data_IF_527620187396
#
_entry.id   IF_527620187396
#
_cell.length_a   1.000
_cell.length_b   1.000
_cell.length_c   1.000
_cell.angle_alpha   90.00
_cell.angle_beta   90.00
_cell.angle_gamma   90.00
#
_symmetry.space_group_name_H-M   'P 1'
#
loop_
_entity.id
_entity.type
_entity.pdbx_description
1 polymer ?
#
# COMPACT_ATOMS: atom_id res chain seq x y z
N UNK A 1 -7.03 -19.13 15.54
CA UNK A 1 -6.76 -18.16 16.85
C UNK A 1 -7.76 -18.09 17.44
N UNK A 2 -7.32 -17.54 19.03
CA UNK A 2 -8.03 -17.35 20.62
C UNK A 2 -7.78 -15.63 20.33
N UNK A 3 -8.78 -14.86 21.08
CA UNK A 3 -8.92 -13.37 20.95
C UNK A 3 -7.71 -13.05 21.49
N UNK A 4 -7.35 -13.54 22.58
CA UNK A 4 -6.38 -12.95 22.74
C UNK A 4 -4.97 -13.10 22.08
N UNK A 5 -4.50 -14.08 21.32
CA UNK A 5 -3.85 -14.09 20.10
C UNK A 5 -3.98 -13.28 19.00
N UNK A 6 -5.19 -12.97 18.72
CA UNK A 6 -5.25 -12.36 17.44
C UNK A 6 -5.02 -10.39 18.46
N UNK A 7 -5.38 -10.23 19.45
CA UNK A 7 -5.25 -8.94 20.41
C UNK A 7 -3.53 -8.79 20.14
N UNK A 8 -2.81 -9.85 20.69
CA UNK A 8 -1.49 -9.96 20.52
C UNK A 8 -0.63 -9.86 18.50
N UNK A 9 -1.34 -10.58 17.96
CA UNK A 9 -1.08 -10.63 16.45
C UNK A 9 -1.42 -8.95 16.20
N UNK A 10 -2.50 -8.65 16.09
CA UNK A 10 -2.61 -7.45 15.33
C UNK A 10 -1.96 -5.75 16.04
N UNK A 11 -1.70 -6.34 17.12
CA UNK A 11 -0.93 -5.02 18.29
C UNK A 11 0.57 -5.27 17.88
N UNK A 12 0.89 -6.25 17.50
CA UNK A 12 2.61 -6.36 17.21
C UNK A 12 2.63 -6.60 15.87
N UNK A 13 1.66 -6.59 14.71
CA UNK A 13 1.72 -5.77 13.29
C UNK A 13 1.32 -4.32 13.00
N UNK A 14 0.96 -3.70 13.88
CA UNK A 14 0.63 -2.20 13.29
C UNK A 14 2.53 -2.22 14.03
N UNK A 15 2.94 -2.29 14.86
CA UNK A 15 4.56 -1.60 15.31
C UNK A 15 5.53 -2.09 13.95
N UNK A 16 5.04 -3.21 13.90
CA UNK A 16 5.88 -4.08 12.70
C UNK A 16 6.19 -2.94 11.34
N UNK A 17 4.42 -2.62 11.17
CA UNK A 17 4.09 -2.42 9.78
C UNK A 17 4.89 -0.47 10.46
N UNK A 18 4.75 0.19 11.26
CA UNK A 18 5.19 1.40 11.51
C UNK A 18 6.69 1.31 10.89
N UNK A 19 7.49 0.38 11.78
CA UNK A 19 8.98 0.09 11.53
C UNK A 19 9.21 -0.13 9.79
N UNK A 20 8.41 -0.92 9.18
CA UNK A 20 8.62 -0.82 7.66
C UNK A 20 8.63 0.42 7.17
N UNK A 21 7.71 0.71 7.44
CA UNK A 21 7.28 2.48 6.71
C UNK A 21 8.07 3.28 7.01
N UNK A 22 8.94 3.08 8.60
CA UNK A 22 9.87 4.15 8.84
C UNK A 22 11.17 4.19 7.80
N UNK A 23 11.72 2.87 7.93
CA UNK A 23 12.69 2.78 6.94
C UNK A 23 12.59 2.91 5.63
N UNK A 24 10.72 2.77 4.77
CA UNK A 24 11.10 2.85 3.71
C UNK A 24 11.19 4.50 3.53
N UNK A 25 10.61 4.94 4.23
CA UNK A 25 10.94 6.93 3.92
C UNK A 25 11.97 7.31 4.29
N UNK A 26 12.56 6.95 5.34
CA UNK A 26 14.44 6.80 5.28
C UNK A 26 15.31 6.73 3.88
N UNK A 27 14.97 5.13 3.53
CA UNK A 27 15.40 4.88 1.98
C UNK A 27 15.30 5.65 0.94
N UNK A 28 13.59 6.42 0.98
CA UNK A 28 13.50 7.26 0.18
C UNK A 28 14.20 8.89 0.20
N UNK A 29 14.35 9.24 1.23
CA UNK A 29 15.11 10.31 1.09
C UNK A 29 16.11 10.37 0.43
N UNK A 30 17.06 9.22 0.89
CA UNK A 30 18.65 9.28 0.36
C UNK A 30 18.49 9.13 -1.15
N UNK A 31 17.33 8.44 -1.55
CA UNK A 31 17.14 8.11 -3.20
C UNK A 31 17.12 9.48 -4.21
N UNK A 32 17.76 9.39 -5.52
CA UNK A 32 17.65 10.76 -6.65
C UNK A 32 16.15 10.52 -7.27
N UNK A 33 16.48 9.17 -7.63
CA UNK A 33 15.45 9.08 -8.73
C UNK A 33 14.22 8.18 -8.36
N UNK A 34 13.08 8.69 -9.04
CA UNK A 34 12.08 8.52 -9.18
C UNK A 34 11.44 7.31 -9.23
N UNK A 35 12.04 6.37 -10.03
CA UNK A 35 12.42 5.40 -10.33
C UNK A 35 12.37 4.47 -9.29
N UNK A 36 13.32 4.40 -8.33
CA UNK A 36 13.79 3.86 -7.24
C UNK A 36 13.23 4.16 -6.19
N UNK A 37 12.70 4.97 -5.96
CA UNK A 37 11.59 6.05 -4.64
C UNK A 37 10.53 4.84 -4.93
N UNK A 38 9.74 4.76 -6.17
CA UNK A 38 8.52 4.07 -6.82
C UNK A 38 8.86 2.44 -6.32
N UNK A 39 10.07 1.40 -6.08
CA UNK A 39 10.73 0.54 -6.18
C UNK A 39 10.72 0.23 -4.37
N UNK A 40 10.81 1.52 -3.86
CA UNK A 40 10.79 1.03 -2.01
C UNK A 40 9.54 1.29 -2.21
N UNK A 41 8.61 1.94 -2.22
CA UNK A 41 7.04 1.79 -1.67
C UNK A 41 6.66 0.64 -2.29
N UNK A 42 6.93 0.19 -3.04
CA UNK A 42 6.21 -1.34 -3.83
C UNK A 42 7.27 -2.05 -2.91
N UNK A 43 8.57 -2.40 -2.62
CA UNK A 43 8.73 -3.24 -1.89
C UNK A 43 8.54 -3.28 0.01
N UNK A 44 7.97 -1.91 0.28
CA UNK A 44 7.46 -1.53 1.58
C UNK A 44 5.87 -2.21 1.80
N UNK A 45 4.89 -2.10 0.30
CA UNK A 45 3.84 -2.45 0.65
C UNK A 45 3.56 -4.66 0.27
N UNK A 46 4.96 -4.87 -0.31
CA UNK A 46 4.84 -5.77 -0.04
C UNK A 46 5.47 -6.72 0.83
N UNK A 47 6.36 -6.30 1.92
CA UNK A 47 6.51 -6.68 3.12
C UNK A 47 5.73 -6.57 4.19
N UNK A 48 4.76 -5.31 4.04
CA UNK A 48 3.21 -5.22 4.79
C UNK A 48 2.58 -6.20 4.84
N UNK A 49 2.11 -6.70 3.39
CA UNK A 49 1.60 -7.81 3.19
C UNK A 49 2.05 -9.61 3.33
N UNK A 50 3.39 -9.10 3.35
CA UNK A 50 4.27 -10.34 3.88
C UNK A 50 4.89 -10.88 5.57
N UNK A 51 4.57 -9.38 6.08
CA UNK A 51 4.65 -9.71 7.86
C UNK A 51 2.57 -9.90 7.90
N UNK A 52 1.64 -9.62 7.15
CA UNK A 52 0.52 -10.09 7.42
C UNK A 52 0.53 -11.58 7.22
N UNK A 53 1.02 -11.94 6.39
CA UNK A 53 1.13 -13.75 5.70
C UNK A 53 1.84 -14.58 6.91
N UNK A 54 3.22 -13.78 7.49
CA UNK A 54 4.24 -14.64 8.35
C UNK A 54 3.45 -14.42 9.95
N UNK A 55 2.77 -13.41 10.08
CA UNK A 55 2.70 -13.60 11.01
C UNK A 55 0.66 -14.68 11.49
N UNK A 56 0.17 -14.63 10.62
CA UNK A 56 -0.99 -15.77 10.57
C UNK A 56 -0.92 -17.20 10.06
N UNK A 57 0.40 -17.29 9.32
CA UNK A 57 0.90 -18.50 8.86
C UNK A 57 2.00 -19.11 9.28
N UNK A 58 2.51 -18.47 10.22
CA UNK A 58 4.12 -18.97 10.80
C UNK A 58 4.27 -18.55 12.58
N UNK A 59 4.80 -19.55 12.98
CA UNK A 59 4.95 -19.29 14.78
C UNK A 59 6.18 -18.77 14.82
N UNK A 60 5.75 -17.78 15.83
CA UNK A 60 6.68 -16.64 15.97
C UNK A 60 7.70 -16.62 17.18
N UNK A 61 8.58 -16.62 17.20
CA UNK A 61 9.99 -16.16 18.21
C UNK A 61 8.82 -15.58 19.47
N UNK A 62 9.23 -15.99 20.82
CA UNK A 62 8.58 -15.30 21.98
C UNK A 62 10.00 -15.58 22.92
N UNK A 63 10.81 -14.30 22.83
CA UNK A 63 12.14 -14.07 23.64
C UNK A 63 11.52 -13.29 24.94
N UNK A 64 10.37 -13.56 25.68
CA UNK A 64 10.15 -13.08 27.15
C UNK A 64 8.63 -13.27 27.13
N UNK A 65 8.48 -13.44 28.19
CA UNK A 65 7.75 -14.25 29.22
C UNK A 65 7.23 -13.14 30.73
N UNK A 66 6.63 -12.41 30.23
CA UNK A 66 6.82 -11.48 31.85
C UNK A 66 5.97 -11.63 32.54
N UNK A 67 4.59 -12.31 31.72
CA UNK A 67 4.00 -13.32 33.14
C UNK A 67 4.08 -14.29 34.41
N UNK A 68 5.60 -14.82 34.01
CA UNK A 68 6.30 -15.81 34.67
C UNK A 68 6.36 -15.48 35.85
N UNK A 69 6.53 -14.18 36.70
CA UNK A 69 6.18 -13.77 38.13
C UNK A 69 4.84 -13.08 38.54
N UNK A 70 4.28 -13.35 37.59
CA UNK A 70 2.87 -12.59 38.18
C UNK A 70 1.74 -13.72 38.91
N UNK A 71 1.40 -13.09 39.90
CA UNK A 71 0.51 -14.25 40.51
C UNK A 71 -0.95 -15.07 39.75
N UNK A 72 -1.35 -16.05 40.15
CA UNK A 72 -2.21 -16.39 39.48
C UNK A 72 -3.46 -15.85 39.53
N UNK A 73 -3.55 -14.87 40.29
CA UNK A 73 -4.83 -14.13 40.11
C UNK A 73 -5.01 -12.85 38.90
N UNK A 74 -3.49 -12.32 39.21
CA UNK A 74 -3.30 -11.61 37.92
C UNK A 74 -3.31 -11.76 36.64
N UNK A 75 -2.73 -13.07 36.58
CA UNK A 75 -2.75 -13.80 34.76
C UNK A 75 -4.09 -13.67 34.45
N UNK A 76 -5.12 -14.61 35.36
CA UNK A 76 -6.32 -14.70 35.27
C UNK A 76 -7.30 -13.39 35.15
N UNK A 77 -6.81 -12.14 35.66
CA UNK A 77 -7.87 -11.00 35.77
C UNK A 77 -7.19 -10.45 34.38
N UNK A 78 -5.73 -10.51 33.90
CA UNK A 78 -5.62 -9.81 32.52
C UNK A 78 -5.84 -11.09 31.35
N UNK A 79 -5.73 -12.04 31.38
CA UNK A 79 -6.74 -12.73 30.29
C UNK A 79 -7.87 -12.90 30.00
N UNK A 80 -8.61 -12.48 30.79
CA UNK A 80 -9.97 -11.88 30.83
C UNK A 80 -10.48 -10.69 30.38
N UNK A 81 -9.62 -10.05 30.94
CA UNK A 81 -9.38 -8.07 30.06
C UNK A 81 -9.02 -8.47 28.56
N UNK A 82 -7.96 -8.95 28.55
CA UNK A 82 -7.70 -9.35 27.37
C UNK A 82 -8.18 -10.34 25.80
N UNK A 83 -9.23 -11.23 26.97
CA UNK A 83 -10.43 -11.72 25.97
C UNK A 83 -11.34 -10.92 25.23
N UNK A 84 -11.62 -9.74 26.19
CA UNK A 84 -12.38 -9.03 26.08
C UNK A 84 -12.25 -7.79 25.06
N UNK A 85 -11.01 -7.39 25.11
CA UNK A 85 -10.98 -6.51 24.65
C UNK A 85 -10.36 -7.15 23.04
N UNK A 86 -9.39 -8.02 23.01
CA UNK A 86 -9.43 -8.84 21.57
C UNK A 86 -10.62 -9.04 20.62
N UNK A 87 -11.60 -9.74 21.33
CA UNK A 87 -13.05 -9.62 20.70
C UNK A 87 -13.42 -8.57 20.53
N UNK A 88 -13.72 -7.43 21.17
CA UNK A 88 -13.72 -5.99 20.23
C UNK A 88 -13.44 -5.87 19.79
N UNK A 89 -11.94 -5.80 19.10
CA UNK A 89 -10.80 -5.37 18.60
C UNK A 89 -10.68 -6.34 17.18
N UNK A 90 -11.07 -7.71 17.25
CA UNK A 90 -11.31 -8.22 16.51
C UNK A 90 -12.58 -8.13 15.49
N UNK A 91 -14.11 -7.83 16.21
CA UNK A 91 -14.73 -7.63 15.09
C UNK A 91 -15.28 -5.79 14.66
N UNK A 92 -14.19 -4.94 15.52
CA UNK A 92 -14.24 -4.22 14.92
C UNK A 92 -13.26 -4.15 13.82
N UNK A 93 -12.03 -4.63 13.94
CA UNK A 93 -10.96 -5.04 12.77
C UNK A 93 -11.68 -5.33 11.16
N UNK A 94 -12.45 -6.85 11.69
CA UNK A 94 -13.61 -7.54 10.63
C UNK A 94 -14.24 -6.56 9.76
N UNK A 95 -14.83 -5.85 10.61
CA UNK A 95 -15.91 -4.76 10.07
C UNK A 95 -15.61 -3.53 9.65
N UNK A 96 -14.25 -3.38 9.41
CA UNK A 96 -13.56 -1.99 8.81
C UNK A 96 -12.89 -2.87 7.38
N UNK A 97 -12.53 -4.24 7.92
CA UNK A 97 -11.68 -4.94 6.44
C UNK A 97 -13.01 -4.85 5.44
N UNK A 98 -14.34 -5.35 5.66
CA UNK A 98 -15.58 -5.89 5.22
C UNK A 98 -15.96 -4.39 4.19
N UNK A 99 -15.91 -3.25 5.62
CA UNK A 99 -16.38 -1.79 4.94
C UNK A 99 -15.61 -0.87 3.74
N UNK A 100 -13.82 -1.80 3.75
CA UNK A 100 -12.51 -1.08 3.30
C UNK A 100 -12.85 -2.04 1.64
N UNK A 101 -13.42 -3.29 1.77
CA UNK A 101 -13.44 -4.30 0.44
C UNK A 101 -14.53 -3.78 0.28
N UNK A 102 -15.95 -3.69 0.42
CA UNK A 102 -17.04 -3.15 -0.14
C UNK A 102 -16.62 -1.62 -0.54
N UNK A 103 -16.45 -1.04 -0.57
CA UNK A 103 -16.51 0.57 -0.50
C UNK A 103 -15.10 0.56 -1.94
N UNK A 104 -13.89 -0.40 -1.84
CA UNK A 104 -13.27 -0.78 -3.36
C UNK A 104 -13.63 -1.20 -4.37
N UNK A 105 -14.73 -2.35 -3.87
CA UNK A 105 -15.24 -2.73 -4.88
C UNK A 105 -16.63 -1.83 -5.65
N UNK A 106 -17.04 -1.48 -4.54
CA UNK A 106 -18.19 -0.64 -5.33
C UNK A 106 -17.64 0.75 -5.99
N UNK A 107 -15.98 1.11 -5.55
CA UNK A 107 -15.71 2.03 -6.43
C UNK A 107 -15.25 1.55 -7.63
N UNK A 108 -14.98 0.40 -7.76
CA UNK A 108 -14.15 -0.16 -9.25
C UNK A 108 -15.59 -0.67 -10.22
N UNK A 109 -16.73 -0.73 -9.46
CA UNK A 109 -17.55 -1.38 -10.33
C UNK A 109 -18.15 0.04 -10.98
N UNK A 110 -18.06 1.42 -10.27
CA UNK A 110 -18.32 2.58 -10.73
C UNK A 110 -17.46 2.95 -11.41
N UNK A 111 -16.37 2.56 -11.46
CA UNK A 111 -15.52 3.33 -12.50
C UNK A 111 -15.37 2.76 -13.76
N UNK A 112 -15.41 1.00 -13.90
CA UNK A 112 -15.22 0.31 -15.14
C UNK A 112 -16.77 1.17 -15.48
N UNK A 113 -17.97 0.97 -14.84
CA UNK A 113 -18.96 1.20 -15.69
C UNK A 113 -19.03 2.72 -16.26
N UNK A 114 -18.51 3.86 -15.60
CA UNK A 114 -18.38 5.23 -15.99
C UNK A 114 -17.13 5.08 -17.19
N UNK A 115 -16.50 4.53 -17.73
CA UNK A 115 -14.99 4.21 -18.49
C UNK A 115 -15.66 3.25 -19.72
N UNK A 116 -16.80 2.41 -19.28
CA UNK A 116 -17.26 1.46 -20.51
C UNK A 116 -18.49 2.82 -21.33
N UNK A 117 -18.93 3.50 -21.06
CA UNK A 117 -19.80 4.67 -21.20
C UNK A 117 -19.18 5.94 -21.92
N UNK A 118 -17.88 6.30 -21.88
CA UNK A 118 -17.09 7.05 -22.56
C UNK A 118 -16.88 6.50 -24.02
N UNK A 119 -17.48 7.73 -25.00
CA UNK A 119 -17.02 7.49 -26.04
C UNK A 119 -15.67 7.32 -26.39
N UNK A 120 -15.28 6.86 -27.76
CA UNK A 120 -13.73 6.20 -28.60
C UNK A 120 -13.89 7.80 -29.12
N UNK A 121 -12.31 8.10 -29.09
CA UNK A 121 -12.00 9.55 -30.30
C UNK A 121 -12.67 9.20 -31.87
N UNK A 122 -13.11 9.89 -32.29
CA UNK A 122 -12.94 10.04 -34.10
C UNK A 122 -12.00 9.37 -34.74
N UNK A 123 -11.85 8.51 -36.05
CA UNK A 123 -10.25 7.73 -36.43
C UNK A 123 -9.46 8.70 -37.16
N UNK A 124 -10.04 9.99 -37.40
CA UNK A 124 -8.95 11.00 -37.65
C UNK A 124 -7.88 11.27 -36.50
N UNK A 125 -8.74 11.64 -35.42
CA UNK A 125 -8.06 12.33 -34.00
C UNK A 125 -7.62 11.40 -33.45
N UNK A 126 -7.50 9.42 -33.42
CA UNK A 126 -6.89 8.35 -33.26
C UNK A 126 -5.87 8.44 -33.94
N UNK A 127 -5.82 8.38 -35.13
CA UNK A 127 -4.11 8.30 -35.63
C UNK A 127 -3.41 9.71 -35.34
N UNK A 128 -3.84 10.41 -35.68
CA UNK A 128 -3.18 11.84 -34.83
C UNK A 128 -2.25 11.92 -34.39
N UNK A 129 -3.34 11.47 -33.19
CA UNK A 129 -3.04 11.21 -31.37
C UNK A 129 -1.58 10.32 -31.60
N UNK A 130 -1.91 8.82 -32.45
CA UNK A 130 -0.42 7.83 -32.54
C UNK A 130 0.50 8.79 -33.55
N UNK A 131 0.18 9.56 -33.83
CA UNK A 131 1.81 9.90 -34.85
C UNK A 131 2.48 10.73 -33.51
N UNK A 132 1.82 11.07 -32.92
CA UNK A 132 2.77 12.22 -32.13
C UNK A 132 3.39 11.55 -30.66
N UNK A 133 3.59 10.25 -30.76
CA UNK A 133 4.37 9.18 -29.92
C UNK A 133 4.74 7.84 -30.29
N UNK A 134 5.81 7.62 -29.77
CA UNK A 134 6.50 5.89 -30.67
C UNK A 134 5.56 5.11 -30.28
N UNK A 135 5.69 4.15 -31.48
CA UNK A 135 4.40 3.00 -31.83
C UNK A 135 4.64 2.07 -30.14
N UNK A 136 6.03 1.87 -29.33
CA UNK A 136 6.26 1.18 -28.07
C UNK A 136 5.37 1.85 -26.79
N UNK A 137 5.38 3.01 -27.05
CA UNK A 137 3.99 3.71 -25.70
C UNK A 137 2.73 3.19 -26.00
N UNK A 138 1.85 2.71 -27.42
CA UNK A 138 0.79 2.79 -27.62
C UNK A 138 0.53 0.97 -27.23
N UNK A 139 1.34 0.38 -26.21
CA UNK A 139 1.00 -1.01 -25.64
C UNK A 139 1.55 -0.94 -24.56
N UNK A 140 0.98 -1.52 -24.02
CA UNK A 140 0.79 -1.71 -22.49
C UNK A 140 0.42 -2.91 -22.17
N UNK A 141 1.17 -3.89 -21.08
CA UNK A 141 1.11 -5.27 -21.21
C UNK A 141 0.54 -5.89 -21.84
N UNK A 142 1.36 -6.26 -23.18
CA UNK A 142 0.86 -6.26 -24.81
C UNK A 142 -0.75 -6.14 -25.17
N UNK A 143 -1.12 -4.94 -24.64
CA UNK A 143 -2.33 -4.79 -25.24
C UNK A 143 -2.17 -3.28 -26.02
N UNK A 144 -2.91 -3.44 -27.10
CA UNK A 144 -2.85 -1.94 -27.63
C UNK A 144 -3.93 -0.72 -26.90
N UNK A 145 -3.56 0.37 -26.83
CA UNK A 145 -4.65 1.70 -26.23
C UNK A 145 -4.89 2.17 -26.87
N UNK A 146 -6.57 2.08 -26.26
CA UNK A 146 -7.62 2.71 -26.85
C UNK A 146 -7.53 4.23 -26.20
N UNK A 147 -7.37 5.09 -27.23
CA UNK A 147 -8.10 6.68 -26.69
C UNK A 147 -9.40 7.14 -26.66
N UNK A 148 -9.90 7.26 -25.80
CA UNK A 148 -11.45 7.78 -25.29
C UNK A 148 -11.20 9.09 -25.35
N UNK A 149 -12.51 9.35 -25.40
CA UNK A 149 -13.00 11.13 -24.23
C UNK A 149 -13.41 11.26 -22.82
N UNK A 150 -12.67 12.04 -22.30
CA UNK A 150 -12.95 12.30 -21.22
C UNK A 150 -13.64 13.23 -20.54
N UNK A 151 -13.91 13.36 -19.72
CA UNK A 151 -14.76 14.54 -19.12
C UNK A 151 -13.79 15.82 -18.61
N UNK A 152 -14.27 16.74 -18.88
CA UNK A 152 -13.53 18.10 -18.94
C UNK A 152 -13.17 18.47 -17.34
N UNK A 153 -13.57 17.83 -16.56
CA UNK A 153 -13.55 18.36 -14.80
C UNK A 153 -12.48 17.29 -14.29
N UNK A 154 -12.36 16.63 -14.73
CA UNK A 154 -11.42 15.03 -14.27
C UNK A 154 -10.03 15.97 -14.78
N UNK A 155 -9.95 15.83 -15.92
CA UNK A 155 -8.71 16.29 -17.08
C UNK A 155 -8.84 14.96 -17.74
N UNK A 156 -7.08 14.90 -18.10
CA UNK A 156 -6.84 13.63 -18.37
C UNK A 156 -6.28 12.80 -17.96
N UNK A 157 -6.60 11.08 -17.82
CA UNK A 157 -6.14 10.28 -16.86
C UNK A 157 -6.50 9.02 -17.88
N UNK A 158 -5.66 8.22 -17.54
CA UNK A 158 -5.51 6.96 -17.73
C UNK A 158 -6.12 5.28 -17.11
N UNK A 159 -6.54 4.50 -17.70
CA UNK A 159 -7.06 3.32 -16.78
C UNK A 159 -6.54 1.89 -17.65
N UNK A 160 -6.40 1.06 -16.44
CA UNK A 160 -6.16 -0.40 -16.72
C UNK A 160 -6.07 -1.46 -15.89
N UNK A 161 -7.01 -2.14 -16.00
CA UNK A 161 -7.31 -3.27 -15.35
C UNK A 161 -6.89 -4.41 -16.12
N UNK A 162 -8.20 -4.32 -17.44
CA UNK A 162 -7.61 -5.45 -18.77
C UNK A 162 -7.43 -5.07 -20.10
N UNK A 163 -8.09 -3.73 -20.54
CA UNK A 163 -7.43 -3.04 -21.49
C UNK A 163 -6.58 -1.41 -21.13
N UNK A 164 -5.86 -1.11 -21.59
CA UNK A 164 -5.32 0.08 -21.09
C UNK A 164 -6.23 1.08 -22.12
N UNK A 165 -7.03 2.00 -21.60
CA UNK A 165 -7.38 3.68 -21.89
C UNK A 165 -6.78 4.57 -21.33
N UNK A 166 -6.74 5.16 -22.46
CA UNK A 166 -6.24 6.84 -22.27
C UNK A 166 -7.64 7.72 -22.71
N UNK A 167 -7.79 8.70 -21.56
CA UNK A 167 -9.00 9.36 -21.61
C UNK A 167 -8.27 10.79 -22.06
N UNK A 168 -8.97 11.21 -22.87
CA UNK A 168 -8.44 13.12 -22.96
C UNK A 168 -9.87 14.02 -22.93
N UNK A 169 -9.87 15.28 -22.44
CA UNK A 169 -10.83 16.25 -22.34
C UNK A 169 -11.22 16.54 -24.10
N UNK A 170 -12.15 16.98 -24.45
CA UNK A 170 -12.08 17.44 -25.77
C UNK A 170 -11.26 18.84 -26.02
N UNK A 171 -11.31 19.54 -25.10
CA UNK A 171 -10.21 20.73 -24.94
C UNK A 171 -9.55 20.58 -25.06
N UNK A 172 -8.99 19.46 -24.88
CA UNK A 172 -7.52 18.97 -25.11
C UNK A 172 -6.71 18.93 -26.16
N UNK A 173 -7.71 18.62 -27.18
CA UNK A 173 -7.59 17.66 -28.36
C UNK A 173 -7.48 19.10 -29.73
N UNK A 174 -8.03 20.10 -29.01
CA UNK A 174 -8.04 21.68 -29.76
C UNK A 174 -6.70 22.60 -29.23
N UNK A 175 -6.03 21.37 -28.20
CA UNK A 175 -4.62 22.67 -27.82
C UNK A 175 -3.79 22.38 -28.57
N UNK A 176 -2.24 22.92 -28.24
CA UNK A 176 -1.56 23.05 -29.03
C UNK A 176 -0.52 21.39 -28.63
N UNK A 177 0.15 21.42 -30.07
CA UNK A 177 0.93 20.13 -30.49
C UNK A 177 1.83 19.71 -29.59
N UNK A 178 2.67 20.47 -28.43
CA UNK A 178 3.35 20.11 -27.78
C UNK A 178 2.79 20.02 -26.54
N UNK A 179 1.53 20.91 -26.00
CA UNK A 179 0.87 20.30 -24.70
C UNK A 179 0.09 19.12 -24.71
N UNK A 180 -0.26 19.18 -26.01
CA UNK A 180 -1.26 17.48 -26.29
C UNK A 180 -0.08 16.22 -25.87
N UNK A 181 1.25 16.44 -27.08
CA UNK A 181 2.01 15.24 -26.74
C UNK A 181 2.55 15.57 -24.89
N UNK A 182 2.69 16.55 -24.26
CA UNK A 182 3.36 16.36 -22.77
C UNK A 182 2.43 15.27 -22.16
N UNK A 183 0.89 15.87 -22.51
CA UNK A 183 0.14 14.88 -21.80
C UNK A 183 0.11 13.60 -22.13
N UNK A 184 0.03 13.43 -23.35
CA UNK A 184 -0.07 11.78 -24.17
C UNK A 184 1.66 10.62 -23.32
N UNK A 185 2.28 11.60 -23.60
CA UNK A 185 3.75 10.89 -22.76
C UNK A 185 3.08 11.09 -21.38
N UNK A 186 2.72 11.89 -20.08
CA UNK A 186 2.49 11.38 -19.18
C UNK A 186 1.54 10.31 -19.10
N UNK A 187 0.43 10.23 -19.58
CA UNK A 187 -0.71 9.09 -19.06
C UNK A 187 -0.06 7.40 -19.78
N UNK A 188 0.53 7.91 -21.49
CA UNK A 188 0.77 6.74 -21.51
C UNK A 188 2.48 5.87 -20.53
N UNK A 189 2.60 6.77 -19.82
CA UNK A 189 3.96 6.53 -19.17
C UNK A 189 3.00 5.59 -18.36
N UNK A 190 2.09 6.31 -17.44
CA UNK A 190 1.20 5.56 -16.28
C UNK A 190 0.77 3.92 -16.78
N UNK A 191 0.99 3.82 -17.79
CA UNK A 191 -0.06 2.32 -18.28
C UNK A 191 1.06 1.46 -18.48
N UNK A 192 2.54 2.33 -18.80
CA UNK A 192 3.80 1.01 -19.24
C UNK A 192 4.76 0.93 -18.26
N UNK A 193 4.29 1.45 -17.07
CA UNK A 193 5.01 1.03 -15.65
C UNK A 193 3.80 0.07 -14.64
N UNK A 194 4.57 -0.82 -14.32
CA UNK A 194 3.75 -1.66 -13.47
C UNK A 194 3.00 -0.79 -11.95
N UNK A 195 1.98 0.34 -12.42
CA UNK A 195 1.29 1.26 -11.90
C UNK A 195 -0.26 -0.01 -10.87
N UNK A 196 -0.84 -0.68 -12.30
CA UNK A 196 -1.79 -1.29 -11.85
C UNK A 196 -1.78 -2.49 -10.39
N UNK A 197 -0.85 -3.53 -10.24
CA UNK A 197 0.00 -4.10 -9.27
C UNK A 197 0.33 -3.02 -7.96
N UNK A 198 1.12 -2.19 -8.30
CA UNK A 198 1.32 -1.31 -7.38
C UNK A 198 0.11 -0.73 -6.75
N UNK A 199 -0.93 -0.47 -7.33
CA UNK A 199 -2.04 -0.15 -6.86
C UNK A 199 -3.09 -1.54 -5.94
N UNK A 200 -2.71 -2.53 -6.97
CA UNK A 200 -3.43 -3.11 -5.83
C UNK A 200 -3.37 -3.97 -4.62
N UNK A 201 -1.69 -3.45 -4.42
CA UNK A 201 -1.19 -3.98 -3.61
C UNK A 201 -0.72 -2.67 -2.34
N UNK A 202 -0.71 -1.86 -2.82
CA UNK A 202 -1.41 -0.64 -1.60
C UNK A 202 -2.89 -0.26 -1.47
N UNK A 203 -3.84 -0.70 -2.26
CA UNK A 203 -4.94 -0.96 -1.57
C UNK A 203 -5.42 -1.91 -0.69
N UNK A 204 -5.11 -3.46 -0.98
CA UNK A 204 -4.52 -4.36 -0.53
C UNK A 204 -4.45 -3.66 1.34
N UNK A 205 -2.95 -3.28 1.28
CA UNK A 205 -2.79 -2.94 2.48
C UNK A 205 -3.49 -1.94 2.98
N UNK A 206 -4.19 -1.24 2.53
CA UNK A 206 -5.20 -0.04 3.38
C UNK A 206 -6.12 -0.40 3.56
N UNK A 207 -6.80 -2.00 3.07
CA UNK A 207 -8.02 -2.60 3.99
C UNK A 207 -7.69 -3.61 4.62
N UNK A 208 -6.13 -4.18 5.05
CA UNK A 208 -6.05 -4.77 6.37
C UNK A 208 -5.80 -3.84 7.46
N UNK A 209 -4.91 -2.93 7.43
CA UNK A 209 -5.13 -1.78 8.08
C UNK A 209 -5.36 -0.40 7.72
N UNK A 210 -6.50 -0.78 7.70
CA UNK A 210 -7.63 0.49 7.46
C UNK A 210 -7.43 1.54 8.46
N UNK A 211 -7.16 1.11 10.00
CA UNK A 211 -7.22 2.38 11.03
C UNK A 211 -5.71 2.72 10.77
N UNK A 212 -4.92 2.33 10.29
CA UNK A 212 -3.06 2.87 10.91
C UNK A 212 -2.91 4.04 10.03
N UNK A 213 -2.35 5.39 10.26
CA UNK A 213 -2.59 6.34 9.68
C UNK A 213 -1.35 6.48 9.06
N UNK A 214 -0.40 5.92 9.15
CA UNK A 214 1.07 5.94 8.48
C UNK A 214 0.75 5.36 6.95
N UNK A 215 -0.01 4.10 6.78
CA UNK A 215 -0.56 3.34 6.06
C UNK A 215 -1.11 4.38 4.66
N UNK A 216 -2.05 5.16 5.54
CA UNK A 216 -2.27 6.14 4.55
C UNK A 216 -1.48 7.37 3.89
N UNK A 217 -0.58 7.53 5.32
CA UNK A 217 0.60 8.58 4.22
C UNK A 217 1.64 8.18 3.84
N UNK A 218 2.00 6.71 3.59
CA UNK A 218 2.58 5.75 3.17
C UNK A 218 2.13 5.59 1.43
N UNK A 219 0.75 5.55 1.15
CA UNK A 219 -0.25 5.42 0.02
C UNK A 219 0.39 6.58 -0.81
N UNK A 220 -0.17 8.28 -0.23
CA UNK A 220 -0.33 9.13 -0.62
C UNK A 220 1.35 9.52 -1.02
N UNK A 221 2.31 9.18 -0.15
CA UNK A 221 3.14 9.25 -0.62
C UNK A 221 3.98 8.44 -2.24
N UNK A 222 3.61 7.76 -2.12
CA UNK A 222 3.53 6.34 -3.17
C UNK A 222 2.75 7.53 -4.47
N UNK A 223 1.66 7.33 -4.13
CA UNK A 223 1.28 8.29 -5.15
C UNK A 223 1.73 9.07 -6.22
N UNK A 224 2.29 10.20 -5.35
CA UNK A 224 3.33 11.60 -5.72
C UNK A 224 4.46 10.66 -6.12
N UNK A 225 4.74 9.61 -6.17
CA UNK A 225 6.09 9.57 -6.50
C UNK A 225 6.01 9.09 -8.00
N UNK A 226 4.54 8.28 -7.95
CA UNK A 226 4.44 7.96 -9.06
C UNK A 226 4.03 8.88 -10.25
N UNK A 227 3.39 10.16 -9.86
CA UNK A 227 3.43 11.34 -10.92
C UNK A 227 4.51 12.02 -10.93
N UNK A 228 5.60 11.53 -9.97
CA UNK A 228 7.07 12.14 -10.15
C UNK A 228 7.72 11.61 -11.35
N UNK A 229 7.74 10.10 -11.56
CA UNK A 229 7.97 9.10 -12.29
C UNK A 229 7.75 9.48 -13.73
N UNK A 230 6.49 9.88 -13.76
CA UNK A 230 5.45 10.50 -15.21
C UNK A 230 5.45 11.66 -15.45
N UNK A 231 5.95 12.78 -14.74
CA UNK A 231 6.44 13.92 -15.00
C UNK A 231 8.18 13.97 -15.27
N UNK A 232 8.88 13.07 -14.87
CA UNK A 232 10.68 13.10 -15.74
C UNK A 232 10.46 12.41 -17.02
N UNK A 233 9.30 11.53 -17.28
CA UNK A 233 9.39 11.26 -18.71
C UNK A 233 8.79 11.94 -19.48
N UNK A 234 7.63 12.80 -19.38
CA UNK A 234 6.92 13.39 -20.15
C UNK A 234 7.83 15.05 -20.45
N UNK A 235 8.82 15.48 -19.31
CA UNK A 235 9.30 16.53 -19.53
C UNK A 235 10.57 16.63 -20.14
N UNK A 236 11.13 15.50 -20.56
CA UNK A 236 11.98 14.95 -21.47
C UNK A 236 13.55 15.12 -21.07
N UNK A 237 13.67 15.67 -19.72
CA UNK A 237 14.92 16.69 -19.26
C UNK A 237 14.88 17.80 -19.78
N UNK A 238 16.12 18.37 -18.81
CA UNK A 238 16.57 19.95 -19.70
C UNK A 238 15.44 20.66 -20.15
N UNK A 239 15.65 21.93 -21.05
CA UNK A 239 15.49 23.19 -21.58
C UNK A 239 13.66 22.97 -21.77
N UNK A 240 13.28 21.24 -21.80
CA UNK A 240 11.75 21.47 -21.89
C UNK A 240 10.95 21.47 -20.72
N UNK A 241 11.53 21.32 -19.57
CA UNK A 241 10.73 21.05 -18.44
C UNK A 241 9.96 22.41 -18.05
N UNK A 242 10.30 23.81 -18.78
CA UNK A 242 9.43 25.14 -18.53
C UNK A 242 8.38 24.96 -19.31
N UNK A 243 8.56 24.44 -20.86
CA UNK A 243 7.26 24.03 -21.15
C UNK A 243 6.31 22.97 -20.89
N UNK A 244 6.61 21.99 -20.18
CA UNK A 244 5.97 20.90 -19.49
C UNK A 244 5.40 21.63 -18.42
N UNK A 245 5.98 22.42 -17.58
CA UNK A 245 5.38 22.86 -16.15
C UNK A 245 4.05 24.03 -16.79
N UNK A 246 4.64 24.46 -18.09
CA UNK A 246 3.35 25.62 -18.58
C UNK A 246 1.87 24.56 -19.40
N UNK A 247 2.37 22.97 -19.71
CA UNK A 247 1.65 22.48 -19.88
C UNK A 247 0.26 22.16 -18.67
N UNK A 248 1.42 21.67 -17.76
CA UNK A 248 1.18 21.29 -16.02
C UNK A 248 0.06 22.43 -15.67
N UNK A 249 0.35 23.31 -15.67
CA UNK A 249 -0.67 24.50 -15.15
C UNK A 249 -1.66 25.05 -15.88
N UNK A 250 -1.55 24.92 -17.29
CA UNK A 250 -2.98 24.95 -18.23
C UNK A 250 -3.73 23.53 -17.94
N UNK A 251 -3.45 22.90 -17.68
CA UNK A 251 -4.72 21.62 -17.39
C UNK A 251 -5.46 21.83 -16.09
N UNK A 252 -4.52 22.40 -15.02
CA UNK A 252 -4.87 22.65 -13.89
C UNK A 252 -6.05 23.51 -14.01
N UNK A 253 -5.80 24.75 -14.93
CA UNK A 253 -6.46 25.66 -15.26
C UNK A 253 -7.78 25.57 -15.53
N UNK A 254 -7.76 24.99 -17.20
CA UNK A 254 -8.84 24.15 -17.38
C UNK A 254 -9.93 23.17 -16.37
N UNK A 255 -9.34 22.61 -15.78
CA UNK A 255 -9.69 21.78 -14.39
C UNK A 255 -10.54 22.46 -13.67
N UNK A 256 -10.07 23.62 -12.99
CA UNK A 256 -10.29 24.67 -12.11
C UNK A 256 -12.00 25.02 -12.56
N UNK A 257 -11.61 25.38 -14.41
CA UNK A 257 -12.61 26.36 -14.57
C UNK A 257 -13.94 25.32 -14.36
N UNK A 258 -13.62 24.35 -14.95
CA UNK A 258 -15.12 23.12 -14.67
C UNK A 258 -15.69 22.82 -13.61
N UNK A 259 -14.57 22.36 -12.57
CA UNK A 259 -14.87 22.22 -11.32
C UNK A 259 -15.52 23.35 -10.26
N UNK A 260 -15.67 24.98 -10.79
CA UNK A 260 -16.33 25.43 -10.15
C UNK A 260 -17.82 25.46 -10.64
N UNK A 261 -18.62 24.52 -11.37
CA UNK A 261 -19.86 24.42 -11.08
C UNK A 261 -20.74 22.77 -10.50
N UNK A 262 -19.77 22.44 -9.32
CA UNK A 262 -20.19 21.00 -8.94
C UNK A 262 -19.30 20.54 -8.12
N UNK A 263 -19.18 20.38 -7.05
CA UNK A 263 -18.51 19.62 -5.91
C UNK A 263 -17.34 18.79 -6.39
N UNK A 264 -16.50 19.18 -5.75
CA UNK A 264 -15.29 19.14 -6.43
C UNK A 264 -14.57 18.08 -5.71
N UNK A 265 -14.45 17.43 -6.34
CA UNK A 265 -13.16 15.71 -6.22
C UNK A 265 -12.15 16.15 -7.33
N UNK A 266 -11.14 16.79 -7.28
CA UNK A 266 -9.95 16.95 -7.65
C UNK A 266 -8.59 16.96 -6.36
N UNK A 267 -7.59 16.62 -7.13
CA UNK A 267 -6.14 16.71 -6.90
C UNK A 267 -5.92 17.94 -6.57
N UNK A 268 -5.37 17.88 -5.36
CA UNK A 268 -5.23 19.01 -4.28
C UNK A 268 -3.99 20.30 -4.80
N UNK A 269 -4.14 21.16 -4.80
CA UNK A 269 -3.67 22.38 -5.52
C UNK A 269 -1.79 22.07 -4.77
N UNK A 270 -2.09 21.61 -3.41
CA UNK A 270 -0.56 21.25 -3.33
C UNK A 270 0.10 20.36 -3.69
N UNK A 271 -0.47 19.05 -4.18
CA UNK A 271 0.18 18.37 -5.38
C UNK A 271 0.63 19.10 -6.34
N UNK A 272 0.09 19.84 -7.15
CA UNK A 272 1.21 20.27 -8.52
C UNK A 272 1.98 21.32 -8.18
N UNK A 273 2.11 21.76 -6.93
CA UNK A 273 3.30 22.49 -6.42
C UNK A 273 4.64 21.73 -5.46
N UNK A 274 4.26 20.67 -5.46
CA UNK A 274 5.01 19.93 -5.37
C UNK A 274 6.00 19.74 -6.37
N UNK A 275 5.16 19.20 -7.22
CA UNK A 275 5.69 18.34 -8.41
C UNK A 275 6.39 19.77 -9.36
N UNK A 276 5.73 21.11 -9.37
CA UNK A 276 6.72 22.03 -9.88
C UNK A 276 7.93 22.44 -9.19
N UNK A 277 7.54 22.34 -8.12
CA UNK A 277 9.06 22.75 -7.33
C UNK A 277 10.19 21.70 -7.32
N UNK A 278 9.66 20.07 -7.56
CA UNK A 278 10.60 19.30 -7.64
C UNK A 278 11.42 19.53 -9.10
N UNK A 279 10.31 19.85 -10.02
CA UNK A 279 10.98 19.72 -11.62
C UNK A 279 11.79 21.11 -11.77
N UNK A 280 11.58 22.13 -10.99
CA UNK A 280 12.49 23.32 -11.07
C UNK A 280 13.64 22.73 -10.51
N UNK A 281 13.59 22.22 -9.06
CA UNK A 281 14.84 21.62 -8.30
C UNK A 281 16.04 20.58 -9.01
N UNK A 282 15.09 19.86 -9.83
CA UNK A 282 16.44 18.86 -10.89
C UNK A 282 16.76 19.67 -11.70
N UNK A 283 15.73 20.02 -12.56
CA UNK A 283 16.88 21.44 -13.92
C UNK A 283 18.16 22.57 -12.84
N UNK A 284 17.99 22.25 -11.50
CA UNK A 284 19.40 23.32 -11.48
C UNK A 284 20.33 22.41 -10.47
N UNK A 285 20.45 20.80 -10.42
CA UNK A 285 21.24 20.06 -10.21
C UNK A 285 21.02 18.39 -10.15
N UNK A 286 21.79 17.46 -10.82
CA UNK A 286 21.99 16.15 -10.65
C UNK A 286 23.04 16.00 -9.58
N UNK A 287 22.28 15.81 -8.92
CA UNK A 287 23.12 14.65 -8.03
C UNK A 287 23.37 12.93 -8.63
N UNK A 288 24.41 12.72 -8.75
CA UNK A 288 25.03 11.30 -9.28
C UNK A 288 24.24 10.22 -8.49
N UNK A 289 22.95 9.20 -9.98
CA UNK A 289 21.89 8.59 -9.59
C UNK A 289 23.18 7.06 -8.91
N UNK A 290 22.89 7.39 -7.31
CA UNK A 290 23.83 5.49 -6.65
C UNK A 290 22.55 4.64 -7.07
N UNK A 291 22.47 3.63 -7.68
CA UNK A 291 22.01 3.04 -8.07
C UNK A 291 22.47 1.95 -6.99
N UNK A 292 21.89 2.17 -5.60
CA UNK A 292 21.97 1.55 -4.34
C UNK A 292 20.80 0.16 -5.04
N UNK A 293 20.68 -1.00 -4.26
CA UNK A 293 19.66 -2.06 -3.87
C UNK A 293 18.90 -1.94 -2.73
N UNK A 294 18.09 -0.87 -3.03
CA UNK A 294 17.22 -0.06 -1.95
C UNK A 294 16.11 -0.94 -1.64
N UNK A 295 16.05 -1.77 -2.34
CA UNK A 295 14.66 -2.93 -2.12
C UNK A 295 15.19 -3.99 -0.82
N UNK A 296 16.12 -4.57 -0.83
CA UNK A 296 16.88 -5.50 0.38
C UNK A 296 17.39 -4.69 1.40
N UNK A 297 17.40 -3.61 2.21
CA UNK A 297 17.25 -3.31 2.95
C UNK A 297 15.39 -2.87 3.59
N UNK A 298 14.43 -2.89 2.83
CA UNK A 298 13.46 -2.99 3.38
C UNK A 298 12.74 -4.31 3.69
N UNK A 299 13.24 -4.88 2.78
CA UNK A 299 12.97 -6.35 2.99
C UNK A 299 13.91 -7.16 3.71
N UNK A 300 14.65 -6.66 4.44
CA UNK A 300 15.59 -6.94 5.66
C UNK A 300 14.70 -6.92 6.82
N UNK A 301 14.47 -4.97 6.88
CA UNK A 301 13.88 -4.12 7.87
C UNK A 301 12.33 -5.17 8.10
N UNK A 302 11.75 -5.52 7.48
CA UNK A 302 10.50 -6.29 7.50
C UNK A 302 10.77 -7.98 8.14
N UNK A 303 12.07 -8.55 7.75
CA UNK A 303 12.36 -9.44 7.87
C UNK A 303 13.03 -10.15 9.76
N UNK A 304 13.67 -8.96 9.51
CA UNK A 304 13.86 -8.22 11.34
C UNK A 304 12.85 -7.64 12.49
N UNK A 305 11.76 -7.34 11.31
CA UNK A 305 10.36 -6.86 12.36
C UNK A 305 9.13 -8.04 12.81
N UNK A 306 9.77 -9.02 11.83
CA UNK A 306 9.04 -10.41 11.94
C UNK A 306 9.36 -11.09 13.49
N UNK A 307 10.60 -10.88 13.71
CA UNK A 307 11.18 -11.35 15.20
C UNK A 307 10.49 -10.20 16.32
N UNK A 308 9.96 -8.95 16.14
CA UNK A 308 9.42 -8.21 16.87
C UNK A 308 7.93 -8.33 16.95
N UNK A 309 7.53 -9.28 18.26
CA UNK A 309 6.48 -9.36 18.87
C UNK A 309 6.20 -9.03 20.22
N UNK A 310 5.13 -8.66 20.76
CA UNK A 310 4.86 -7.94 21.65
C UNK A 310 4.33 -9.32 22.39
N UNK A 311 5.18 -9.71 23.71
CA UNK A 311 4.81 -10.61 24.75
C UNK A 311 3.70 -10.31 25.80
N UNK A 312 2.23 -9.91 25.47
CA UNK A 312 1.05 -9.52 26.19
C UNK A 312 0.33 -10.92 26.63
N UNK A 313 0.32 -12.12 25.35
CA UNK A 313 -0.05 -13.08 25.95
C UNK A 313 -0.18 -13.96 27.07
N UNK A 314 -1.35 -14.04 28.03
CA UNK A 314 -0.75 -14.57 29.27
C UNK A 314 -0.47 -15.96 29.93
N UNK A 315 -0.58 -16.64 28.90
CA UNK A 315 -0.77 -18.34 28.54
C UNK A 315 0.28 -18.67 27.91
N UNK A 316 1.53 -18.03 27.79
CA UNK A 316 2.59 -18.25 27.08
C UNK A 316 3.54 -19.23 28.28
N UNK A 317 3.90 -20.01 27.30
CA UNK A 317 4.84 -20.82 28.29
C UNK A 317 6.64 -20.14 28.49
N UNK A 318 6.86 -20.31 29.22
CA UNK A 318 8.45 -20.07 29.60
C UNK A 318 9.31 -21.34 29.02
N UNK A 319 8.91 -22.21 28.76
CA UNK A 319 9.50 -23.92 28.50
C UNK A 319 9.63 -23.72 27.07
N UNK A 320 8.74 -23.11 26.01
CA UNK A 320 8.67 -22.91 24.58
C UNK A 320 9.22 -21.53 24.28
N UNK A 321 10.07 -21.94 23.47
CA UNK A 321 10.24 -20.68 22.45
C UNK A 321 9.17 -19.97 20.93
N UNK A 322 8.40 -21.07 21.06
CA UNK A 322 7.61 -21.22 19.62
C UNK A 322 6.36 -20.96 20.12
N UNK A 323 5.65 -20.12 19.40
CA UNK A 323 4.31 -19.40 20.04
C UNK A 323 3.18 -20.48 19.51
N UNK A 324 1.99 -20.94 20.04
CA UNK A 324 0.97 -21.90 19.92
C UNK A 324 0.01 -21.76 18.99
N UNK A 325 0.49 -20.65 17.69
CA UNK A 325 -0.20 -20.48 16.74
C UNK A 325 0.57 -19.70 15.83
N UNK A 326 0.56 -20.20 14.68
CA UNK A 326 -1.07 -21.16 14.23
C UNK A 326 -0.91 -22.84 14.55
N UNK A 327 -1.72 -22.77 14.66
CA UNK A 327 -1.59 -24.89 15.06
C UNK A 327 -1.06 -25.68 14.57
N UNK A 328 0.08 -26.27 14.82
CA UNK A 328 0.12 -27.49 13.82
C UNK A 328 0.10 -28.34 14.49
N UNK A 329 -0.22 -29.48 13.57
CA UNK A 329 -0.07 -31.21 13.84
C UNK A 329 1.63 -31.31 14.15
N UNK A 330 1.19 -32.70 14.96
CA UNK A 330 2.52 -32.94 15.14
C UNK A 330 3.17 -33.92 13.76
N UNK A 331 2.49 -33.98 13.22
CA UNK A 331 3.20 -34.83 11.60
C UNK A 331 3.80 -33.87 11.26
N UNK A 332 3.14 -32.41 11.17
CA UNK A 332 3.81 -31.01 10.43
C UNK A 332 5.05 -30.59 10.70
N UNK A 333 5.32 -30.73 12.43
CA UNK A 333 6.34 -30.56 13.06
C UNK A 333 7.68 -31.96 13.00
N UNK A 334 6.60 -33.30 12.78
CA UNK A 334 8.06 -33.79 12.46
C UNK A 334 8.56 -33.69 11.02
N UNK A 335 7.64 -33.49 9.93
CA UNK A 335 8.16 -33.40 8.50
C UNK A 335 9.33 -32.23 8.30
N UNK A 336 9.24 -31.41 9.41
CA UNK A 336 10.12 -29.95 9.96
C UNK A 336 11.34 -30.58 10.96
N UNK A 337 11.93 -31.45 10.81
CA UNK A 337 12.67 -32.30 12.40
C UNK A 337 12.61 -31.42 13.23
N UNK A 338 11.23 -30.84 13.50
CA UNK A 338 11.29 -29.38 14.47
C UNK A 338 10.30 -30.84 16.20
N UNK A 339 10.92 -30.86 16.75
CA UNK A 339 10.71 -31.44 18.41
C UNK A 339 9.55 -30.89 19.03
N UNK A 340 8.71 -32.17 18.86
CA UNK A 340 6.76 -31.53 19.98
C UNK A 340 7.41 -30.63 20.82
N UNK A 341 7.93 -31.02 21.83
CA UNK A 341 8.21 -30.34 22.88
C UNK A 341 8.26 -28.88 23.29
N UNK A 342 8.93 -28.64 22.34
CA UNK A 342 9.67 -26.83 21.76
C UNK A 342 8.71 -26.53 20.88
N UNK A 343 7.30 -26.96 20.57
CA UNK A 343 6.02 -26.16 19.95
C UNK A 343 4.70 -26.43 21.21
N UNK A 344 4.63 -25.36 21.23
CA UNK A 344 3.79 -25.58 22.52
C UNK A 344 2.39 -25.60 22.00
N UNK A 345 1.97 -26.48 22.52
CA UNK A 345 0.08 -26.96 21.76
C UNK A 345 -0.57 -26.33 23.09
N UNK A 346 -1.46 -25.78 22.95
CA UNK A 346 -2.77 -25.56 24.23
C UNK A 346 -3.34 -25.78 24.39
N UNK A 347 -2.78 -26.23 25.41
CA UNK A 347 -3.42 -26.57 26.71
C UNK A 347 -4.51 -25.54 27.62
N UNK A 348 -4.89 -24.90 26.93
CA UNK A 348 -5.80 -23.30 27.70
C UNK A 348 -6.59 -23.53 28.50
N UNK A 349 -7.30 -24.52 28.35
CA UNK A 349 -8.52 -25.06 29.10
C UNK A 349 -8.04 -25.87 30.06
N UNK A 350 -6.68 -26.52 30.29
CA UNK A 350 -6.27 -27.24 31.66
C UNK A 350 -5.11 -25.81 32.53
N UNK A 351 -4.69 -25.20 31.85
CA UNK A 351 -4.32 -24.10 32.53
C UNK A 351 -5.28 -22.85 33.41
N UNK A 352 -6.26 -23.25 32.38
CA UNK A 352 -7.59 -22.39 33.05
C UNK A 352 -7.50 -22.89 34.51
N UNK A 353 -8.19 -24.37 34.45
CA UNK A 353 -8.44 -24.94 35.79
C UNK A 353 -7.89 -24.88 36.63
N UNK A 354 -5.94 -25.22 36.27
CA UNK A 354 -5.31 -25.05 37.23
C UNK A 354 -5.10 -23.56 37.92
N UNK A 355 -4.88 -22.94 37.26
CA UNK A 355 -4.96 -20.86 38.08
C UNK A 355 -6.55 -20.99 38.31
N UNK A 356 -7.62 -21.48 38.27
CA UNK A 356 -8.66 -21.36 39.18
C UNK A 356 -8.81 -22.38 40.60
N UNK A 357 -7.96 -23.73 40.25
CA UNK A 357 -7.80 -23.99 41.65
C UNK A 357 -6.81 -23.50 42.41
N UNK A 358 -6.10 -22.87 42.07
CA UNK A 358 -4.87 -22.27 42.93
C UNK A 358 -5.44 -20.98 43.65
N UNK A 359 -6.26 -20.57 42.97
CA UNK A 359 -7.24 -19.11 43.41
C UNK A 359 -7.71 -18.94 44.98
N UNK A 360 -7.07 -18.00 45.82
CA UNK A 360 -7.36 -18.37 47.48
C UNK A 360 -8.59 -18.11 47.49
N UNK A 361 -10.25 -18.96 47.93
CA UNK A 361 -11.18 -18.97 48.02
C UNK A 361 -11.42 -17.68 49.05
N UNK A 362 -11.67 -16.39 48.33
CA UNK A 362 -12.09 -15.34 48.98
C UNK A 362 -13.66 -16.24 50.10
N UNK A 363 -13.38 -16.25 51.29
CA UNK A 363 -14.29 -16.63 52.40
C UNK A 363 -15.31 -15.22 52.37
#
# INVERSE_FOLDING_TARGET
MSAIQFLQWIASYAIQSALVIGVAAGLERWSSASTTKTRVWTACFVSLLGLLAVGLLLPHLQLSSPWTTASSATVLAAAGAEKELGTLVLWVWLFGVVVMVARLAIHFVLVQWFINRQPRVPTEVDRHLREMVTPETLVAAGKPVEFRIGPEEIGPFCYQFHRPHVFIPASLLESDSQELRHVLEHELTHLRTEHPLQLFLQKTTQCVLWFHPLVWVASNRANLIREFVCDDAASNGGAATAAYLRTLLAIVERQRQFKLSGLALGRSVSEVRVRAARLVAQHKGVSPDLRLPVVAPTMLAALAASLLWLPIDPFTSSRSILSPWPTWSAATLHALDLPVRDFQTFHQRYRTHELLEDAPLSR
#
